data_IF_003942891841
#
_entry.id   IF_003942891841
#
_cell.length_a   1.000
_cell.length_b   1.000
_cell.length_c   1.000
_cell.angle_alpha   90.00
_cell.angle_beta   90.00
_cell.angle_gamma   90.00
#
_symmetry.space_group_name_H-M   'P 1'
#
loop_
_entity.id
_entity.type
_entity.pdbx_description
1 polymer ?
#
# COMPACT_ATOMS: atom_id res chain seq x y z
N UNK A 1 10.70 47.17 33.47
CA UNK A 1 11.14 46.85 31.65
C UNK A 1 11.95 45.24 31.38
N UNK A 2 11.06 44.08 31.60
CA UNK A 2 11.72 43.51 31.41
C UNK A 2 11.53 42.60 29.79
N UNK A 3 12.69 42.56 29.13
CA UNK A 3 12.67 42.37 27.74
C UNK A 3 12.70 41.03 27.35
N UNK A 4 11.78 40.61 26.77
CA UNK A 4 11.82 38.97 26.36
C UNK A 4 12.52 38.68 25.12
N UNK A 5 13.68 37.86 25.43
CA UNK A 5 14.11 36.85 24.43
C UNK A 5 13.29 36.48 23.14
N UNK A 6 13.58 36.72 22.45
CA UNK A 6 12.66 36.21 21.17
C UNK A 6 13.49 34.69 20.58
N UNK A 7 12.83 33.71 20.98
CA UNK A 7 13.62 32.20 20.71
C UNK A 7 13.24 32.52 19.53
N UNK A 8 14.19 32.26 18.47
CA UNK A 8 13.69 31.70 17.56
C UNK A 8 12.90 30.42 16.75
N UNK A 9 11.49 30.67 16.09
CA UNK A 9 11.05 29.90 15.25
C UNK A 9 11.91 29.16 14.45
N UNK A 10 11.74 27.93 13.98
CA UNK A 10 12.78 27.38 13.26
C UNK A 10 11.62 27.49 11.80
N UNK A 11 12.31 27.82 10.57
CA UNK A 11 11.28 28.24 9.43
C UNK A 11 10.55 26.95 9.34
N UNK A 12 9.46 26.33 9.18
CA UNK A 12 9.06 25.29 8.22
C UNK A 12 9.07 24.94 7.45
N UNK A 13 9.84 25.63 6.48
CA UNK A 13 10.68 25.02 5.12
C UNK A 13 11.31 24.27 5.87
N UNK A 14 12.58 24.68 6.71
CA UNK A 14 13.75 23.82 7.31
C UNK A 14 13.73 22.54 7.86
N UNK A 15 12.16 22.62 8.33
CA UNK A 15 11.77 21.11 9.11
C UNK A 15 11.58 20.51 7.95
N UNK A 16 10.55 20.83 7.03
CA UNK A 16 10.28 20.30 5.97
C UNK A 16 11.50 19.45 4.96
N UNK A 17 12.42 20.56 5.03
CA UNK A 17 14.10 19.59 4.44
C UNK A 17 14.45 18.98 5.08
N UNK A 18 14.37 18.77 6.60
CA UNK A 18 15.35 17.94 7.44
C UNK A 18 14.76 16.54 7.51
N UNK A 19 13.03 16.59 7.19
CA UNK A 19 12.02 15.60 7.65
C UNK A 19 12.30 14.96 6.36
N UNK A 20 12.66 15.42 4.78
CA UNK A 20 12.80 15.20 3.68
C UNK A 20 14.15 14.32 3.46
N UNK A 21 15.31 15.15 4.21
CA UNK A 21 16.87 14.94 4.34
C UNK A 21 17.05 13.42 4.67
N UNK A 22 15.97 13.56 6.09
CA UNK A 22 15.92 12.14 6.88
C UNK A 22 15.38 11.05 6.42
N UNK A 23 14.30 11.47 5.76
CA UNK A 23 13.91 9.92 4.47
C UNK A 23 14.63 9.43 3.75
N UNK A 24 14.83 10.78 2.73
CA UNK A 24 16.25 10.41 1.90
C UNK A 24 17.50 9.37 2.19
N UNK A 25 18.22 9.66 3.36
CA UNK A 25 19.09 8.65 3.78
C UNK A 25 18.46 7.57 4.64
N UNK A 26 17.20 7.44 5.45
CA UNK A 26 17.02 6.18 5.71
C UNK A 26 16.26 5.39 4.62
N UNK A 27 15.65 5.65 3.32
CA UNK A 27 15.27 5.26 2.25
C UNK A 27 16.51 4.73 1.73
N UNK A 28 17.56 5.13 1.37
CA UNK A 28 18.79 4.52 0.92
C UNK A 28 19.46 3.04 1.94
N UNK A 29 19.41 3.76 3.42
CA UNK A 29 20.00 2.70 3.83
C UNK A 29 19.39 1.71 4.02
N UNK A 30 17.99 1.50 3.76
CA UNK A 30 16.81 0.61 3.95
C UNK A 30 17.09 -0.07 2.51
N UNK A 31 16.96 0.38 1.85
CA UNK A 31 17.15 -0.24 0.01
C UNK A 31 18.52 -1.19 -0.06
N UNK A 32 20.05 -0.46 0.50
CA UNK A 32 21.11 -1.10 0.55
C UNK A 32 20.83 -2.49 1.47
N UNK A 33 20.32 -2.31 2.44
CA UNK A 33 20.11 -3.20 3.51
C UNK A 33 19.22 -4.36 2.80
N UNK A 34 18.44 -4.18 2.21
CA UNK A 34 17.36 -5.10 1.50
C UNK A 34 18.16 -5.73 0.01
N UNK A 35 19.44 -4.87 -0.57
CA UNK A 35 20.13 -5.46 -1.45
C UNK A 35 21.03 -6.51 -0.92
N UNK A 36 21.85 -6.30 -0.07
CA UNK A 36 22.59 -7.04 0.45
C UNK A 36 22.29 -8.52 0.72
N UNK A 37 20.83 -8.44 1.51
CA UNK A 37 20.39 -9.79 1.65
C UNK A 37 19.64 -10.52 0.92
N UNK A 38 19.07 -9.61 -0.38
CA UNK A 38 18.57 -11.01 -1.95
C UNK A 38 19.46 -11.59 -2.36
N UNK A 39 21.02 -10.85 -2.15
CA UNK A 39 21.75 -11.79 -3.34
C UNK A 39 22.54 -12.96 -2.43
N UNK A 40 22.15 -13.50 -0.99
CA UNK A 40 21.90 -14.55 -0.22
C UNK A 40 21.12 -15.36 -0.55
N UNK A 41 19.86 -14.86 -0.93
CA UNK A 41 18.91 -15.96 -0.99
C UNK A 41 18.61 -16.24 -2.54
N UNK A 42 18.87 -15.81 -3.29
CA UNK A 42 19.07 -16.35 -4.95
C UNK A 42 19.68 -17.54 -5.41
N UNK A 43 20.44 -17.86 -4.15
CA UNK A 43 22.00 -18.83 -4.83
C UNK A 43 20.67 -20.35 -3.94
N UNK A 44 19.49 -20.16 -3.55
CA UNK A 44 19.09 -21.65 -2.85
C UNK A 44 18.23 -21.92 -3.86
N UNK A 45 16.85 -21.64 -4.65
CA UNK A 45 15.37 -21.92 -5.35
C UNK A 45 15.83 -21.79 -6.50
N UNK A 46 15.87 -22.98 -7.30
CA UNK A 46 15.28 -22.76 -8.62
C UNK A 46 14.40 -24.36 -8.65
N UNK A 47 13.43 -24.19 -9.43
CA UNK A 47 12.63 -25.75 -9.75
C UNK A 47 11.32 -25.54 -9.64
N UNK A 48 9.90 -25.33 -10.61
CA UNK A 48 9.48 -26.46 -10.74
C UNK A 48 7.79 -26.34 -11.26
N UNK A 49 7.16 -26.13 -12.37
CA UNK A 49 5.82 -25.66 -12.27
C UNK A 49 5.08 -26.48 -11.84
N UNK A 50 3.73 -25.67 -11.29
CA UNK A 50 2.23 -26.34 -11.31
C UNK A 50 1.26 -25.55 -10.99
N UNK A 51 0.09 -25.61 -11.79
CA UNK A 51 -0.92 -23.86 -11.87
C UNK A 51 -2.21 -24.38 -10.85
N UNK A 52 -1.71 -23.32 -9.64
CA UNK A 52 -2.65 -23.04 -8.97
C UNK A 52 -1.77 -22.06 -7.45
N UNK A 53 -1.76 -20.80 -7.39
CA UNK A 53 -0.74 -20.11 -6.23
C UNK A 53 -0.81 -20.83 -5.24
N UNK A 54 0.28 -21.90 -5.11
CA UNK A 54 -0.11 -22.17 -3.59
C UNK A 54 0.36 -21.09 -2.30
N UNK A 55 -0.82 -20.78 -1.35
CA UNK A 55 -0.53 -20.11 -0.27
C UNK A 55 0.76 -20.51 0.42
N UNK A 56 1.33 -19.65 0.88
CA UNK A 56 2.52 -20.22 1.72
C UNK A 56 2.17 -20.88 3.19
N UNK A 57 0.65 -20.87 3.46
CA UNK A 57 0.22 -21.62 4.29
C UNK A 57 -0.81 -22.74 3.62
N UNK A 58 -0.58 -24.09 4.10
CA UNK A 58 -1.75 -24.51 3.06
C UNK A 58 -3.01 -24.60 3.15
N UNK A 59 -3.68 -24.17 2.33
CA UNK A 59 -5.61 -24.27 2.37
C UNK A 59 -6.00 -25.44 2.82
N UNK A 60 -6.86 -25.30 4.40
CA UNK A 60 -7.67 -26.61 4.30
C UNK A 60 -8.59 -27.20 3.49
N UNK A 61 -8.55 -28.41 3.08
CA UNK A 61 -9.42 -28.91 1.78
C UNK A 61 -10.53 -28.80 2.46
N UNK A 62 -11.39 -28.72 3.22
CA UNK A 62 -12.42 -28.41 2.88
C UNK A 62 -13.01 -27.28 2.82
N UNK A 63 -12.36 -25.79 2.87
CA UNK A 63 -12.33 -24.89 2.29
C UNK A 63 -12.21 -24.55 0.87
N UNK A 64 -11.71 -25.28 0.30
CA UNK A 64 -11.46 -25.28 -1.44
C UNK A 64 -12.81 -25.73 -1.64
N UNK A 65 -13.90 -26.29 -1.08
CA UNK A 65 -14.79 -26.98 -1.55
C UNK A 65 -16.37 -26.12 -1.49
N UNK A 66 -16.10 -24.56 -1.02
CA UNK A 66 -16.96 -23.82 -0.95
C UNK A 66 -16.74 -22.98 -1.41
N UNK A 67 -16.68 -22.90 -3.15
CA UNK A 67 -16.53 -22.54 -4.48
C UNK A 67 -18.05 -22.44 -4.91
N UNK A 68 -19.26 -22.00 -4.53
CA UNK A 68 -20.77 -21.71 -4.89
C UNK A 68 -20.58 -19.99 -5.21
N UNK A 69 -21.04 -20.15 -6.24
CA UNK A 69 -21.28 -18.33 -6.33
C UNK A 69 -20.42 -17.68 -7.02
N UNK A 70 -20.15 -16.81 -7.16
CA UNK A 70 -19.13 -15.37 -7.68
C UNK A 70 -19.28 -14.29 -6.33
N UNK A 71 -18.38 -13.91 -5.44
CA UNK A 71 -18.37 -13.16 -4.02
C UNK A 71 -17.74 -12.19 -4.76
N UNK A 72 -18.38 -11.31 -4.94
CA UNK A 72 -17.38 -9.49 -5.61
C UNK A 72 -17.11 -8.96 -4.10
N UNK A 73 -15.87 -8.31 -4.51
CA UNK A 73 -15.34 -6.96 -3.27
C UNK A 73 -15.45 -5.84 -4.02
N UNK A 74 -15.46 -4.89 -2.96
CA UNK A 74 -16.03 -3.64 -2.96
C UNK A 74 -14.03 -2.78 -2.80
N UNK A 75 -13.75 -2.13 -3.86
CA UNK A 75 -12.12 -1.85 -3.35
C UNK A 75 -12.53 -0.45 -3.10
N UNK A 76 -11.81 -0.20 -1.82
CA UNK A 76 -11.51 0.50 -1.23
C UNK A 76 -10.10 1.65 -0.94
N UNK A 77 -10.10 2.42 -1.46
CA UNK A 77 -8.83 3.43 -1.53
C UNK A 77 -8.81 4.46 -0.55
N UNK A 78 -7.97 4.76 0.09
CA UNK A 78 -7.38 6.12 1.01
C UNK A 78 -7.07 6.65 -0.13
N UNK A 79 -7.21 7.95 0.33
CA UNK A 79 -6.85 9.25 -0.33
C UNK A 79 -6.77 10.67 0.51
N UNK A 80 -5.78 11.40 -0.14
CA UNK A 80 -5.49 12.60 1.03
C UNK A 80 -5.96 13.38 -0.79
N UNK A 81 -6.30 14.96 -0.65
CA UNK A 81 -6.52 16.26 -1.57
C UNK A 81 -5.44 16.53 -2.47
N UNK A 82 -4.43 15.94 -1.91
CA UNK A 82 -2.87 16.55 -2.41
C UNK A 82 -2.46 16.00 -4.12
N UNK A 83 -2.04 17.14 -4.48
CA UNK A 83 -2.03 17.02 -6.79
C UNK A 83 -1.37 15.31 -6.41
N UNK A 84 -0.52 15.24 -5.62
CA UNK A 84 0.71 13.99 -5.70
C UNK A 84 -0.69 12.32 -6.06
N UNK A 85 -1.40 12.77 -4.05
CA UNK A 85 -2.42 11.41 -4.45
C UNK A 85 -3.86 11.62 -5.55
N UNK A 86 -4.16 12.58 -6.00
CA UNK A 86 -4.92 12.75 -7.01
C UNK A 86 -4.78 12.03 -8.64
N UNK A 87 -3.87 12.56 -8.87
CA UNK A 87 -3.48 11.77 -10.14
C UNK A 87 -2.85 10.13 -10.57
N UNK A 88 -2.12 9.43 -9.03
CA UNK A 88 -2.47 8.28 -8.57
C UNK A 88 -3.82 7.79 -8.63
N UNK A 89 -4.53 8.09 -7.48
CA UNK A 89 -6.06 7.48 -8.01
C UNK A 89 -6.66 7.24 -8.99
N UNK A 90 -6.80 8.43 -9.96
CA UNK A 90 -6.96 8.65 -11.77
C UNK A 90 -6.45 7.69 -12.12
N UNK A 91 -5.00 7.32 -12.14
CA UNK A 91 -4.44 6.21 -12.93
C UNK A 91 -5.33 4.62 -12.74
N UNK A 92 -5.20 4.37 -11.09
CA UNK A 92 -5.86 3.32 -10.39
C UNK A 92 -7.33 2.98 -10.71
N UNK A 93 -7.78 4.07 -10.52
CA UNK A 93 -9.46 4.42 -11.21
C UNK A 93 -9.97 3.86 -12.78
N UNK A 94 -8.80 4.54 -13.72
CA UNK A 94 -8.98 3.98 -14.91
C UNK A 94 -8.47 2.73 -15.19
N UNK A 95 -8.02 1.97 -14.52
CA UNK A 95 -7.34 0.69 -14.59
C UNK A 95 -8.54 -0.85 -14.14
N UNK A 96 -8.75 0.00 -13.23
CA UNK A 96 -10.01 -0.88 -11.97
C UNK A 96 -10.97 -1.10 -13.27
N UNK A 97 -11.25 -0.11 -13.74
CA UNK A 97 -12.64 -0.03 -14.15
C UNK A 97 -12.59 -0.89 -15.74
N UNK A 98 -11.45 -0.52 -16.70
CA UNK A 98 -10.82 -1.58 -17.45
C UNK A 98 -10.96 -3.04 -17.13
N UNK A 99 -10.21 -3.63 -15.95
CA UNK A 99 -10.09 -4.82 -15.24
C UNK A 99 -11.48 -5.40 -14.62
N UNK A 100 -12.59 -4.78 -14.45
CA UNK A 100 -13.93 -5.07 -13.88
C UNK A 100 -14.88 -5.51 -15.16
N UNK A 101 -14.59 -5.04 -15.88
CA UNK A 101 -15.54 -5.40 -17.01
C UNK A 101 -15.00 -6.96 -18.06
N UNK A 102 -13.70 -7.15 -17.69
CA UNK A 102 -13.00 -8.87 -17.98
C UNK A 102 -13.70 -10.30 -17.23
N UNK A 103 -13.62 -10.99 -18.36
CA UNK A 103 -13.97 -12.16 -17.72
C UNK A 103 -13.01 -12.65 -16.69
N UNK A 104 -13.12 -13.27 -15.30
CA UNK A 104 -12.81 -13.92 -14.30
C UNK A 104 -12.63 -12.49 -12.98
N UNK A 105 -13.01 -11.28 -13.39
CA UNK A 105 -13.26 -10.33 -12.48
C UNK A 105 -14.59 -9.76 -11.35
N UNK A 106 -13.48 -10.51 -9.87
CA UNK A 106 -14.49 -10.56 -8.97
C UNK A 106 -14.76 -8.61 -8.45
N UNK A 107 -14.23 -7.74 -9.33
CA UNK A 107 -14.45 -5.96 -8.95
C UNK A 107 -15.87 -5.72 -8.96
N UNK A 108 -16.35 -5.74 -7.62
CA UNK A 108 -17.70 -4.91 -7.31
C UNK A 108 -17.62 -3.52 -7.46
N UNK A 109 -18.10 -2.80 -6.63
CA UNK A 109 -18.23 -1.07 -6.26
C UNK A 109 -16.30 -0.55 -6.13
N UNK A 110 -16.36 0.61 -6.02
CA UNK A 110 -15.07 1.22 -6.25
C UNK A 110 -15.71 2.61 -5.11
N UNK A 111 -14.69 2.88 -3.58
CA UNK A 111 -14.45 3.67 -3.30
C UNK A 111 -13.25 4.51 -2.79
N UNK A 112 -13.17 6.14 -3.26
CA UNK A 112 -11.98 6.77 -2.92
C UNK A 112 -12.56 7.36 -1.53
N UNK A 113 -12.12 6.93 -0.52
CA UNK A 113 -12.11 7.58 0.91
C UNK A 113 -11.09 8.35 1.10
N UNK A 114 -11.95 10.10 1.40
CA UNK A 114 -11.16 10.81 0.76
C UNK A 114 -10.83 11.45 2.39
N UNK A 115 -9.68 11.50 2.72
CA UNK A 115 -9.92 12.00 4.26
C UNK A 115 -9.05 13.28 4.89
N UNK A 116 -9.72 14.41 3.99
CA UNK A 116 -9.06 15.38 3.93
C UNK A 116 -10.12 16.25 4.68
N UNK A 117 -11.27 16.06 4.91
CA UNK A 117 -12.23 16.56 5.21
C UNK A 117 -12.81 17.48 4.31
N UNK A 118 -12.65 17.61 2.88
CA UNK A 118 -13.63 18.31 1.77
C UNK A 118 -13.47 18.09 1.13
N UNK A 119 -14.53 17.89 0.16
CA UNK A 119 -14.60 17.39 -0.77
C UNK A 119 -13.75 18.13 -2.18
N UNK A 120 -13.42 17.56 -2.84
CA UNK A 120 -12.39 17.80 -4.58
C UNK A 120 -12.87 17.60 -5.55
N UNK A 121 -12.53 18.10 -6.77
CA UNK A 121 -12.62 18.13 -8.13
C UNK A 121 -12.65 16.63 -8.52
N UNK A 122 -12.21 15.74 -7.80
CA UNK A 122 -11.89 14.18 -8.07
C UNK A 122 -13.10 13.31 -8.35
N UNK A 123 -14.16 14.13 -7.52
CA UNK A 123 -15.67 13.65 -6.64
C UNK A 123 -16.45 13.30 -8.35
N UNK A 124 -16.43 14.03 -9.10
CA UNK A 124 -17.19 14.16 -10.50
C UNK A 124 -16.51 13.25 -11.06
N UNK A 125 -14.97 12.36 -11.12
CA UNK A 125 -14.76 11.49 -11.74
C UNK A 125 -14.71 9.77 -11.17
N UNK A 126 -14.31 10.21 -9.63
CA UNK A 126 -14.40 8.55 -9.16
C UNK A 126 -15.44 8.70 -7.67
N UNK A 127 -15.95 7.69 -7.54
CA UNK A 127 -17.36 7.60 -6.40
C UNK A 127 -16.44 8.01 -5.25
N UNK A 128 -16.45 8.61 -4.32
CA UNK A 128 -15.91 9.24 -3.16
C UNK A 128 -16.82 9.23 -1.84
N UNK A 129 -15.77 9.34 -0.97
CA UNK A 129 -16.27 9.11 0.45
C UNK A 129 -15.74 10.23 1.42
N UNK A 130 -16.47 11.13 1.55
CA UNK A 130 -15.37 12.50 2.45
C UNK A 130 -15.10 12.32 3.89
N UNK A 131 -14.55 12.07 4.71
CA UNK A 131 -14.17 11.60 6.04
C UNK A 131 -13.25 12.41 6.51
N UNK A 132 -13.57 12.83 7.58
CA UNK A 132 -12.83 13.45 9.01
C UNK A 132 -11.25 13.46 9.08
N UNK A 133 -10.25 14.27 8.75
CA UNK A 133 -8.88 13.71 9.26
C UNK A 133 -9.01 13.47 10.85
N UNK A 134 -7.92 12.74 11.31
CA UNK A 134 -7.42 12.66 12.41
C UNK A 134 -7.23 14.68 12.93
N UNK A 135 -7.87 14.76 14.39
CA UNK A 135 -7.62 16.09 14.76
C UNK A 135 -6.01 16.31 14.75
N UNK A 136 -6.03 18.03 14.36
CA UNK A 136 -4.44 18.13 14.22
C UNK A 136 -3.99 18.14 15.47
N UNK A 137 -2.77 17.71 15.14
CA UNK A 137 -1.40 16.83 15.93
C UNK A 137 -1.20 15.69 16.02
N UNK A 138 -2.92 15.29 16.60
CA UNK A 138 -2.43 13.39 16.59
C UNK A 138 -1.56 12.61 15.95
N UNK A 139 -1.82 12.86 14.52
CA UNK A 139 -0.86 12.27 13.54
C UNK A 139 0.73 12.60 13.70
N UNK A 140 1.11 13.25 14.61
CA UNK A 140 1.97 14.01 14.66
C UNK A 140 3.37 13.68 13.57
N UNK A 141 2.56 14.49 12.25
CA UNK A 141 3.27 14.69 11.21
C UNK A 141 2.99 13.24 10.53
N UNK A 142 3.16 12.15 10.91
CA UNK A 142 2.65 11.43 9.92
C UNK A 142 1.13 10.51 9.28
N UNK A 143 1.24 11.19 8.18
CA UNK A 143 -0.30 11.31 7.71
C UNK A 143 -0.80 10.20 7.56
N UNK A 144 -0.36 8.82 7.59
CA UNK A 144 -0.12 7.61 7.64
C UNK A 144 -1.69 7.24 8.55
N UNK A 145 -1.57 7.94 9.68
CA UNK A 145 -2.45 7.77 10.51
C UNK A 145 -3.90 8.22 10.41
N UNK A 146 -4.48 9.07 9.30
CA UNK A 146 -4.99 8.95 8.71
C UNK A 146 -6.44 8.06 8.09
N UNK A 147 -5.14 6.77 7.88
CA UNK A 147 -5.94 5.78 6.94
C UNK A 147 -6.80 4.67 7.58
N UNK A 148 -6.24 3.95 9.06
CA UNK A 148 -6.93 3.42 9.54
C UNK A 148 -8.17 4.11 10.44
N UNK A 149 -8.31 5.43 10.68
CA UNK A 149 -9.58 6.51 10.95
C UNK A 149 -10.71 6.67 9.95
N UNK A 150 -9.56 6.46 8.54
CA UNK A 150 -10.85 7.24 7.19
C UNK A 150 -11.65 5.69 7.47
N UNK A 151 -10.92 4.45 7.67
CA UNK A 151 -12.00 3.33 7.03
C UNK A 151 -12.83 3.31 8.26
N UNK A 152 -12.52 3.39 9.30
CA UNK A 152 -13.61 3.58 10.78
C UNK A 152 -14.56 4.52 10.57
N UNK A 153 -14.57 5.55 9.90
CA UNK A 153 -15.77 6.23 9.56
C UNK A 153 -16.41 5.88 8.49
N UNK A 154 -15.69 5.21 7.61
CA UNK A 154 -16.15 5.20 6.00
C UNK A 154 -17.18 3.81 6.34
N UNK A 155 -16.66 2.44 7.01
CA UNK A 155 -17.46 1.83 7.44
C UNK A 155 -18.73 2.01 7.82
N UNK A 156 -18.83 2.73 9.09
CA UNK A 156 -20.21 2.84 9.70
C UNK A 156 -21.53 3.95 8.68
N UNK A 157 -20.35 4.59 8.15
CA UNK A 157 -21.12 5.17 7.16
C UNK A 157 -21.84 5.18 5.92
N UNK A 158 -20.36 4.55 5.27
CA UNK A 158 -21.25 3.98 3.68
C UNK A 158 -21.78 3.02 3.68
N UNK A 159 -22.89 3.03 2.48
CA UNK A 159 -23.53 2.44 1.98
C UNK A 159 -22.75 1.16 1.08
N UNK A 160 -22.31 0.15 1.86
CA UNK A 160 -21.15 -0.60 0.99
C UNK A 160 -21.92 -2.28 1.03
N UNK A 161 -22.43 -2.50 -0.71
CA UNK A 161 -22.83 -3.38 -1.34
C UNK A 161 -22.26 -5.05 -1.06
N UNK A 162 -21.08 -4.61 -1.21
CA UNK A 162 -20.13 -6.21 -1.56
C UNK A 162 -20.36 -6.59 0.17
N UNK A 163 -19.84 -7.78 0.49
CA UNK A 163 -19.74 -8.68 1.72
C UNK A 163 -18.15 -8.18 1.95
N UNK A 164 -17.09 -8.27 1.12
CA UNK A 164 -15.83 -8.07 0.86
C UNK A 164 -15.56 -6.65 0.50
N UNK A 165 -14.19 -6.61 1.23
CA UNK A 165 -13.35 -5.21 0.28
C UNK A 165 -11.85 -5.82 0.32
N UNK A 166 -11.42 -5.07 -0.89
CA UNK A 166 -10.39 -4.83 -1.04
C UNK A 166 -9.97 -3.51 -0.71
N UNK A 167 -8.45 -3.38 0.07
CA UNK A 167 -8.16 -2.38 0.70
C UNK A 167 -6.93 -2.29 0.00
N UNK A 168 -6.94 -1.01 -1.00
CA UNK A 168 -6.15 -0.49 -1.65
C UNK A 168 -5.46 0.47 -1.39
N UNK A 169 -3.98 0.77 -2.18
CA UNK A 169 -3.46 2.35 -2.14
C UNK A 169 -3.62 3.11 -3.34
N UNK A 170 -3.33 4.52 -4.00
CA UNK A 170 -3.42 5.17 -4.91
C UNK A 170 -1.89 4.60 -5.85
N UNK A 171 -0.84 4.51 -5.99
CA UNK A 171 0.00 3.81 -6.30
C UNK A 171 -0.25 2.22 -6.80
N UNK A 172 -1.10 1.79 -6.74
CA UNK A 172 -1.43 0.63 -7.33
C UNK A 172 -2.38 0.34 -8.66
N UNK A 173 -1.61 -0.31 -9.64
CA UNK A 173 -2.17 -0.41 -10.89
C UNK A 173 -2.75 -2.07 -11.30
N UNK A 174 -4.19 -2.17 -11.55
CA UNK A 174 -4.43 -3.78 -11.64
C UNK A 174 -4.19 -3.94 -12.89
N UNK A 175 -3.32 -4.95 -13.15
CA UNK A 175 -2.57 -5.71 -14.39
C UNK A 175 -3.59 -6.63 -15.49
N UNK A 176 -4.91 -7.08 -14.43
CA UNK A 176 -5.39 -8.22 -15.03
C UNK A 176 -6.45 -8.23 -14.04
N UNK A 177 -7.47 -9.35 -14.76
CA UNK A 177 -8.63 -9.69 -13.70
C UNK A 177 -8.61 -9.88 -12.46
N UNK A 178 -8.91 -9.46 -11.61
CA UNK A 178 -8.70 -9.97 -10.14
C UNK A 178 -9.94 -10.84 -9.44
N UNK A 179 -9.87 -12.34 -9.40
CA UNK A 179 -10.90 -13.16 -8.47
C UNK A 179 -10.76 -12.35 -7.04
N UNK A 180 -11.53 -13.07 -6.05
CA UNK A 180 -11.23 -12.75 -4.81
C UNK A 180 -10.49 -14.05 -4.27
N UNK A 181 -9.80 -13.46 -3.92
CA UNK A 181 -8.32 -14.20 -3.32
C UNK A 181 -8.63 -14.65 -2.04
N UNK A 182 -9.40 -14.55 -1.38
CA UNK A 182 -10.37 -14.83 0.24
C UNK A 182 -11.26 -16.09 -0.28
N UNK A 183 -10.67 -17.01 1.03
CA UNK A 183 -11.44 -18.03 0.87
C UNK A 183 -11.78 -18.75 2.47
N UNK A 184 -13.04 -19.40 2.43
CA UNK A 184 -13.22 -20.05 3.00
C UNK A 184 -13.50 -19.14 4.85
N UNK A 185 -13.65 -17.69 4.10
CA UNK A 185 -14.22 -16.64 5.05
C UNK A 185 -12.72 -16.20 6.17
N UNK A 186 -11.74 -16.98 5.16
CA UNK A 186 -9.98 -15.94 5.72
C UNK A 186 -9.64 -15.22 5.09
N UNK A 187 -9.51 -13.47 5.06
CA UNK A 187 -9.21 -12.88 4.40
C UNK A 187 -7.62 -13.41 3.48
N UNK A 188 -7.54 -12.61 2.04
CA UNK A 188 -6.34 -12.58 1.73
C UNK A 188 -5.39 -11.26 1.63
N UNK A 189 -3.97 -11.82 1.91
CA UNK A 189 -2.96 -10.47 2.04
C UNK A 189 -1.91 -10.83 1.02
N UNK A 190 -1.09 -9.90 1.04
CA UNK A 190 0.42 -9.92 0.49
C UNK A 190 1.36 -9.83 1.32
N UNK A 191 2.18 -10.76 1.64
CA UNK A 191 3.29 -10.71 2.89
C UNK A 191 4.20 -10.12 2.32
N UNK A 192 4.46 -9.24 3.42
CA UNK A 192 5.73 -8.40 3.23
C UNK A 192 6.70 -8.44 4.23
N UNK A 193 8.16 -8.59 3.13
CA UNK A 193 9.33 -9.53 3.71
C UNK A 193 10.19 -8.57 4.50
N UNK A 194 9.65 -7.38 5.03
CA UNK A 194 9.88 -6.25 5.59
C UNK A 194 9.26 -6.42 7.22
N UNK A 195 8.33 -6.88 7.11
CA UNK A 195 7.35 -6.69 8.08
C UNK A 195 7.55 -8.58 8.91
N UNK A 196 8.41 -8.38 9.83
CA UNK A 196 9.08 -9.44 11.03
C UNK A 196 8.53 -9.53 12.27
N UNK A 197 7.36 -9.78 12.51
CA UNK A 197 6.91 -9.64 14.25
C UNK A 197 8.04 -10.54 15.01
N UNK A 198 8.23 -11.84 14.27
CA UNK A 198 9.10 -12.63 15.60
C UNK A 198 10.85 -11.71 15.70
N UNK A 199 11.21 -10.67 14.85
CA UNK A 199 12.65 -10.07 14.95
C UNK A 199 12.20 -8.78 15.69
N UNK A 200 10.94 -8.70 16.02
CA UNK A 200 10.58 -7.70 16.82
C UNK A 200 9.72 -7.34 18.21
N UNK A 201 10.17 -8.93 18.72
CA UNK A 201 9.33 -9.54 19.47
C UNK A 201 8.88 -8.63 20.83
N UNK A 202 9.89 -8.15 21.26
CA UNK A 202 10.02 -7.17 22.35
C UNK A 202 9.00 -5.92 22.18
N UNK A 203 9.21 -5.33 21.15
CA UNK A 203 8.05 -4.62 20.92
C UNK A 203 6.89 -5.14 20.30
N UNK A 204 6.55 -5.71 19.79
CA UNK A 204 4.85 -6.43 19.71
C UNK A 204 4.46 -6.71 21.14
N UNK A 205 5.22 -7.44 21.82
CA UNK A 205 4.59 -8.06 22.70
C UNK A 205 4.14 -6.29 23.78
N UNK A 206 4.38 -5.15 23.53
CA UNK A 206 3.52 -3.68 24.25
C UNK A 206 1.76 -4.12 23.43
N UNK A 207 2.03 -4.32 22.42
CA UNK A 207 0.56 -4.14 21.81
C UNK A 207 0.08 -5.64 21.55
N UNK A 208 0.94 -6.85 21.57
CA UNK A 208 -0.14 -8.24 21.73
C UNK A 208 0.67 -9.15 22.86
N UNK A 209 0.23 -8.98 24.22
CA UNK A 209 0.85 -9.65 24.96
C UNK A 209 0.78 -10.61 25.48
N UNK A 210 1.68 -11.39 25.92
CA UNK A 210 1.53 -12.86 26.19
C UNK A 210 0.85 -13.91 26.01
N UNK A 211 -0.55 -13.66 26.76
CA UNK A 211 -1.85 -13.86 27.38
C UNK A 211 -2.75 -13.95 25.76
N UNK A 212 -2.49 -13.47 24.49
CA UNK A 212 -3.06 -13.59 23.50
C UNK A 212 -2.16 -14.17 22.64
N UNK A 213 -1.18 -14.99 23.42
CA UNK A 213 -0.43 -15.77 22.17
C UNK A 213 0.46 -15.36 21.61
N UNK A 214 1.49 -16.72 20.95
CA UNK A 214 2.50 -16.58 20.17
C UNK A 214 2.73 -15.78 19.75
N UNK A 215 3.53 -14.93 19.37
CA UNK A 215 3.95 -13.78 17.95
C UNK A 215 4.16 -14.27 16.34
N UNK A 216 4.11 -15.81 16.37
CA UNK A 216 3.51 -15.95 15.27
C UNK A 216 2.53 -15.56 14.78
N UNK A 217 1.74 -15.72 15.87
CA UNK A 217 0.17 -15.33 15.93
C UNK A 217 -0.14 -14.18 14.44
N UNK A 218 0.31 -13.17 14.75
CA UNK A 218 0.84 -11.72 14.10
C UNK A 218 1.42 -12.32 12.46
N UNK A 219 0.69 -12.25 11.71
CA UNK A 219 0.92 -12.35 10.32
C UNK A 219 1.79 -11.29 9.58
N UNK A 220 3.02 -11.56 8.63
CA UNK A 220 3.83 -10.61 8.18
C UNK A 220 3.19 -9.71 7.28
N UNK A 221 2.45 -8.64 7.29
CA UNK A 221 1.12 -8.14 6.44
C UNK A 221 1.14 -7.11 6.63
N UNK A 222 0.44 -6.30 5.82
CA UNK A 222 0.19 -4.77 6.39
C UNK A 222 -1.46 -5.08 5.64
N UNK A 223 -1.89 -3.46 5.74
CA UNK A 223 -3.54 -3.56 5.08
C UNK A 223 -3.80 -3.14 3.74
N UNK A 224 -2.50 -3.39 3.32
CA UNK A 224 -2.51 -3.10 1.58
C UNK A 224 -1.67 -4.00 0.23
N UNK A 225 -2.39 -4.50 0.02
CA UNK A 225 -3.38 -4.89 -0.38
C UNK A 225 -4.17 -6.39 0.46
N UNK A 226 -4.90 -5.96 0.92
CA UNK A 226 -6.15 -6.97 1.43
C UNK A 226 -7.28 -7.42 0.62
N UNK A 227 -7.78 -8.29 0.70
CA UNK A 227 -8.76 -8.98 0.73
C UNK A 227 -10.08 -9.55 1.87
N UNK A 228 -10.63 -8.80 2.69
CA UNK A 228 -11.55 -8.99 3.59
C UNK A 228 -12.80 -9.17 3.39
N UNK A 229 -13.63 -9.87 4.73
CA UNK A 229 -14.77 -9.61 4.79
C UNK A 229 -15.33 -7.95 5.43
N UNK A 230 -16.25 -7.66 4.70
CA UNK A 230 -16.83 -6.12 5.68
C UNK A 230 -16.84 -6.38 7.42
N UNK A 231 -17.24 -7.11 7.53
CA UNK A 231 -17.85 -7.74 8.73
C UNK A 231 -16.45 -7.87 9.61
N UNK A 232 -15.62 -8.17 9.19
CA UNK A 232 -13.98 -8.49 9.76
C UNK A 232 -13.11 -7.44 10.03
N UNK A 233 -13.96 -6.52 8.69
CA UNK A 233 -12.69 -5.41 8.68
C UNK A 233 -13.60 -4.00 10.10
N UNK A 234 -14.97 -4.21 9.92
CA UNK A 234 -15.46 -3.54 11.22
C UNK A 234 -15.02 -3.59 11.79
N UNK A 235 -14.91 -4.66 12.62
CA UNK A 235 -14.37 -5.32 13.85
C UNK A 235 -12.96 -4.70 14.34
N UNK A 236 -11.77 -5.39 13.49
CA UNK A 236 -10.46 -4.59 13.44
C UNK A 236 -9.90 -3.27 13.33
N UNK A 237 -10.99 -2.30 12.24
CA UNK A 237 -10.48 -1.30 12.40
C UNK A 237 -10.31 -0.07 13.45
N UNK A 238 -11.67 -0.50 14.19
CA UNK A 238 -11.19 0.53 15.89
C UNK A 238 -10.08 -0.16 16.34
N UNK A 239 -9.52 -1.48 16.23
CA UNK A 239 -8.52 -1.63 17.03
C UNK A 239 -7.42 -1.51 15.96
N UNK A 240 -6.75 -1.53 14.98
CA UNK A 240 -6.16 -0.87 13.66
C UNK A 240 -6.18 0.86 14.15
N UNK A 241 -6.76 0.95 14.32
CA UNK A 241 -6.44 2.94 15.23
C UNK A 241 -5.84 2.82 16.04
N UNK A 242 -6.35 2.01 17.39
CA UNK A 242 -5.90 2.68 18.40
C UNK A 242 -4.65 2.10 18.72
N UNK A 243 -4.21 1.25 18.15
CA UNK A 243 -2.93 0.41 18.25
C UNK A 243 -1.73 1.05 17.18
N UNK A 244 -2.45 2.08 16.17
CA UNK A 244 -1.18 2.41 15.53
C UNK A 244 -1.05 3.81 16.20
N UNK A 245 -2.09 4.59 16.81
CA UNK A 245 -2.13 5.82 18.03
C UNK A 245 -0.80 5.16 18.72
N UNK A 246 -1.61 4.39 19.65
CA UNK A 246 -0.25 4.21 20.76
C UNK A 246 1.02 3.50 20.10
N UNK A 247 1.21 3.00 19.19
CA UNK A 247 2.44 2.81 18.65
C UNK A 247 3.34 4.13 18.11
N UNK A 248 2.51 5.46 18.13
CA UNK A 248 3.31 6.54 17.45
C UNK A 248 3.48 7.20 18.57
N UNK A 249 2.62 7.20 19.89
CA UNK A 249 3.15 7.90 20.98
C UNK A 249 4.31 7.30 21.65
N UNK A 250 4.83 5.77 21.49
CA UNK A 250 5.49 5.10 21.86
C UNK A 250 6.83 5.03 21.28
N UNK A 251 7.83 6.09 21.87
CA UNK A 251 9.12 6.76 20.97
C UNK A 251 9.85 5.52 20.88
N UNK A 252 10.35 4.30 21.08
CA UNK A 252 10.95 3.37 20.75
C UNK A 252 10.32 2.02 19.71
N UNK A 253 9.02 1.98 19.60
CA UNK A 253 8.22 1.81 18.76
C UNK A 253 7.82 2.70 17.25
N UNK A 254 7.99 3.54 17.63
CA UNK A 254 7.13 4.82 16.59
C UNK A 254 9.23 4.65 15.67
N UNK A 255 10.50 5.01 16.59
CA UNK A 255 11.44 4.49 15.77
C UNK A 255 12.14 3.32 15.82
N UNK A 256 11.51 2.16 15.74
CA UNK A 256 11.97 0.66 15.20
C UNK A 256 11.17 0.80 14.15
N UNK A 257 9.85 0.98 14.14
CA UNK A 257 8.62 0.41 12.90
C UNK A 257 8.87 2.09 11.52
N UNK A 258 9.01 3.42 12.27
CA UNK A 258 8.90 3.99 11.48
C UNK A 258 7.76 4.10 10.65
N UNK A 259 8.28 4.04 9.18
CA UNK A 259 6.97 4.34 8.29
C UNK A 259 6.12 3.06 7.77
N UNK A 260 6.79 2.18 8.42
CA UNK A 260 6.07 0.59 8.71
C UNK A 260 5.18 0.68 9.50
N UNK A 261 4.80 1.18 10.78
CA UNK A 261 4.44 1.29 11.69
C UNK A 261 2.39 0.63 12.27
N UNK A 262 2.02 1.54 10.56
CA UNK A 262 0.75 1.61 10.82
C UNK A 262 0.23 -0.05 10.28
N UNK A 263 1.51 -0.42 9.20
CA UNK A 263 1.16 -1.99 8.53
C UNK A 263 1.23 -2.85 10.43
N UNK A 264 2.18 -2.63 10.55
CA UNK A 264 2.13 -3.51 11.75
C UNK A 264 0.89 -3.52 13.22
N UNK A 265 0.37 -2.46 12.82
CA UNK A 265 -0.57 -1.94 13.78
C UNK A 265 -1.94 -2.75 13.09
N UNK A 266 -2.11 -3.28 11.79
CA UNK A 266 -3.07 -3.86 10.81
C UNK A 266 -2.80 -4.91 11.59
N UNK A 267 -1.68 -5.57 11.57
CA UNK A 267 -1.21 -6.90 11.55
C UNK A 267 -1.14 -7.19 13.26
N UNK A 268 -1.41 -6.85 13.79
CA UNK A 268 -1.33 -7.06 15.78
C UNK A 268 -3.25 -6.72 15.91
N UNK A 269 -3.76 -5.78 14.93
CA UNK A 269 -4.96 -5.75 15.08
C UNK A 269 -5.35 -6.89 14.59
N UNK A 270 -5.36 -7.35 13.84
CA UNK A 270 -5.92 -8.72 12.77
C UNK A 270 -5.56 -10.19 14.23
N UNK A 271 -4.63 -10.01 14.84
CA UNK A 271 -4.18 -11.12 15.25
C UNK A 271 -4.87 -10.85 16.80
N UNK A 272 -5.38 -9.56 17.57
CA UNK A 272 -6.01 -9.47 18.46
C UNK A 272 -7.55 -10.32 18.36
N UNK A 273 -8.04 -10.05 16.99
CA UNK A 273 -8.79 -10.47 16.64
C UNK A 273 -8.92 -11.83 16.45
N UNK A 274 -7.90 -12.69 16.47
CA UNK A 274 -7.99 -13.88 15.93
C UNK A 274 -8.05 -14.09 14.60
N UNK A 275 -7.58 -12.82 13.47
CA UNK A 275 -7.60 -12.73 12.65
C UNK A 275 -6.59 -13.66 11.78
N UNK A 276 -6.49 -14.49 10.99
CA UNK A 276 -5.60 -15.06 9.97
C UNK A 276 -5.71 -14.78 8.39
N UNK A 277 -4.21 -14.74 8.06
CA UNK A 277 -4.66 -14.44 6.46
C UNK A 277 -4.29 -15.47 5.41
N UNK A 278 -4.69 -16.08 4.15
CA UNK A 278 -4.08 -16.51 3.35
C UNK A 278 -2.91 -15.67 2.79
N UNK A 279 -1.76 -16.06 2.92
CA UNK A 279 -0.75 -15.44 1.89
C UNK A 279 -0.24 -15.17 0.79
N UNK A 280 -0.70 -14.72 0.22
CA UNK A 280 -0.94 -14.86 -1.50
C UNK A 280 0.55 -14.07 -2.12
N UNK A 281 1.76 -14.44 -2.50
CA UNK A 281 2.79 -14.07 -3.44
C UNK A 281 2.73 -13.11 -4.54
N UNK A 282 1.46 -13.74 -4.97
CA UNK A 282 1.27 -13.30 -6.51
C UNK A 282 0.38 -11.99 -6.56
N UNK A 283 -0.23 -11.56 -5.68
CA UNK A 283 -0.99 -10.60 -5.10
C UNK A 283 -0.46 -9.36 -6.05
N UNK A 284 0.43 -8.86 -5.29
CA UNK A 284 1.25 -7.39 -5.97
C UNK A 284 3.01 -8.17 -6.28
N UNK A 285 3.59 -6.74 -7.14
CA UNK A 285 4.78 -7.03 -7.59
C UNK A 285 5.17 -5.42 -6.97
N UNK A 286 6.30 -5.23 -7.01
CA UNK A 286 7.14 -4.36 -6.79
C UNK A 286 8.07 -3.66 -7.93
N UNK A 287 7.86 -3.32 -8.61
CA UNK A 287 9.23 -2.72 -9.86
C UNK A 287 10.36 -1.55 -8.95
N UNK A 288 11.37 -1.55 -9.23
CA UNK A 288 11.85 -2.10 -9.85
C UNK A 288 12.88 -3.66 -9.48
N UNK A 289 12.25 -4.20 -8.57
CA UNK A 289 12.97 -5.35 -7.60
C UNK A 289 11.73 -6.62 -8.32
N UNK A 290 10.91 -6.88 -8.43
CA UNK A 290 9.94 -7.87 -9.10
C UNK A 290 10.26 -7.66 -10.48
N UNK A 291 11.08 -8.52 -11.23
CA UNK A 291 11.55 -8.13 -12.82
C UNK A 291 9.75 -8.65 -13.68
N UNK A 292 8.97 -9.43 -13.36
CA UNK A 292 8.22 -9.65 -14.51
C UNK A 292 6.91 -9.58 -13.77
N UNK A 293 5.98 -9.28 -14.68
CA UNK A 293 4.11 -9.18 -14.38
C UNK A 293 3.52 -10.81 -14.13
N UNK A 294 4.31 -11.86 -14.73
CA UNK A 294 3.88 -12.99 -14.55
C UNK A 294 3.12 -13.22 -13.84
N UNK A 295 1.44 -13.57 -13.93
CA UNK A 295 0.98 -13.92 -12.56
C UNK A 295 0.48 -13.23 -11.39
N UNK A 296 0.87 -11.98 -11.52
CA UNK A 296 0.71 -11.18 -10.52
C UNK A 296 -0.48 -9.95 -11.08
N UNK A 297 -1.36 -9.81 -9.59
CA UNK A 297 -3.04 -9.04 -10.19
C UNK A 297 -2.36 -7.53 -9.90
N UNK A 298 -1.67 -7.17 -9.04
CA UNK A 298 -1.27 -5.25 -8.94
C UNK A 298 0.39 -5.41 -8.72
N UNK A 299 0.54 -4.23 -9.85
CA UNK A 299 1.75 -3.53 -9.47
C UNK A 299 1.59 -2.57 -8.92
N UNK A 300 2.37 -2.29 -7.75
CA UNK A 300 2.94 -1.36 -6.94
C UNK A 300 4.05 -0.80 -6.96
N UNK A 301 3.59 0.65 -8.01
CA UNK A 301 5.18 1.59 -7.92
C UNK A 301 5.67 2.35 -6.85
N UNK A 302 6.29 1.86 -5.98
CA UNK A 302 6.35 2.71 -4.66
C UNK A 302 7.68 3.25 -4.76
N UNK A 303 8.53 2.36 -5.75
CA UNK A 303 10.06 2.65 -5.65
C UNK A 303 10.53 3.77 -6.72
N UNK A 304 11.87 4.46 -6.94
CA UNK A 304 12.30 4.83 -7.69
C UNK A 304 12.66 4.23 -8.70
N UNK A 305 12.46 4.14 -10.30
CA UNK A 305 13.11 3.41 -11.36
C UNK A 305 13.98 4.72 -11.93
N UNK A 306 15.16 4.33 -11.79
CA UNK A 306 16.54 5.02 -11.68
C UNK A 306 17.63 4.00 -12.97
N UNK A 307 18.06 4.30 -14.21
CA UNK A 307 18.40 3.79 -15.21
C UNK A 307 19.32 4.38 -15.76
N UNK A 308 20.73 3.50 -16.18
CA UNK A 308 21.57 4.38 -17.07
C UNK A 308 21.46 3.89 -18.74
N UNK A 309 21.38 4.33 -19.43
CA UNK A 309 21.41 4.35 -20.69
C UNK A 309 21.53 2.63 -21.14
N UNK A 310 22.10 1.80 -20.43
CA UNK A 310 22.04 0.55 -21.07
C UNK A 310 21.24 -0.41 -20.32
N UNK A 311 20.53 0.38 -19.80
CA UNK A 311 19.51 -0.41 -18.69
C UNK A 311 19.69 -1.05 -17.20
N UNK A 312 20.70 -0.24 -16.81
CA UNK A 312 21.50 -0.56 -15.60
C UNK A 312 20.51 0.12 -14.31
N UNK A 313 20.67 -0.65 -13.33
CA UNK A 313 19.69 0.27 -11.94
C UNK A 313 20.61 1.35 -11.40
N UNK A 314 20.43 2.40 -11.63
CA UNK A 314 21.16 3.40 -10.41
C UNK A 314 20.81 3.54 -9.37
N UNK A 315 21.46 2.81 -8.38
CA UNK A 315 20.95 2.69 -6.69
C UNK A 315 21.23 4.45 -6.32
N UNK A 316 20.82 4.94 -5.48
CA UNK A 316 20.95 5.92 -5.13
C UNK A 316 20.83 7.52 -5.44
N UNK A 317 20.89 7.12 -6.93
CA UNK A 317 21.19 8.46 -8.16
C UNK A 317 20.13 8.34 -8.59
N UNK A 318 20.02 9.68 -9.33
CA UNK A 318 19.46 9.87 -10.12
C UNK A 318 19.84 9.64 -11.53
N UNK A 319 19.30 8.75 -12.64
CA UNK A 319 19.70 7.73 -13.70
C UNK A 319 19.54 8.61 -14.91
N UNK A 320 19.87 7.84 -15.96
CA UNK A 320 20.25 9.37 -16.98
C UNK A 320 18.22 9.15 -17.48
N UNK A 321 17.96 7.91 -17.66
CA UNK A 321 16.26 7.43 -17.38
C UNK A 321 15.75 6.87 -15.94
N UNK A 322 14.70 7.92 -15.85
CA UNK A 322 13.88 7.75 -14.40
C UNK A 322 12.59 7.59 -15.01
N UNK A 323 11.68 6.94 -14.01
CA UNK A 323 10.44 6.87 -13.03
C UNK A 323 10.24 7.01 -11.81
N UNK A 324 10.34 7.91 -11.13
CA UNK A 324 9.72 7.91 -9.62
C UNK A 324 8.48 9.11 -9.39
N UNK A 325 7.36 8.73 -8.69
CA UNK A 325 6.20 8.93 -8.09
C UNK A 325 6.25 10.28 -7.80
N UNK A 326 7.48 10.58 -6.55
CA UNK A 326 8.07 11.33 -6.32
C UNK A 326 8.69 12.81 -6.99
N UNK A 327 9.03 12.52 -8.03
CA UNK A 327 8.61 13.77 -8.73
C UNK A 327 8.10 14.62 -9.63
N UNK A 328 7.01 13.64 -8.82
CA UNK A 328 5.24 14.62 -9.38
C UNK A 328 4.70 14.84 -8.26
N UNK A 329 4.92 15.38 -7.06
CA UNK A 329 4.56 16.10 -5.67
C UNK A 329 3.17 17.25 -6.09
N UNK A 330 3.38 17.81 -7.21
CA UNK A 330 2.85 18.90 -7.41
C UNK A 330 1.92 18.86 -8.73
N UNK A 331 1.85 17.71 -9.33
CA UNK A 331 0.98 17.35 -9.96
C UNK A 331 1.32 16.25 -10.70
N UNK A 332 0.15 15.85 -11.97
CA UNK A 332 0.02 14.93 -12.91
C UNK A 332 1.72 14.85 -13.16
N UNK A 333 2.37 13.04 -14.13
CA UNK A 333 3.00 13.58 -14.79
C UNK A 333 2.46 13.42 -15.99
N UNK A 334 3.72 14.05 -16.83
CA UNK A 334 3.08 14.55 -18.51
C UNK A 334 3.07 12.97 -19.44
N UNK A 335 2.36 13.28 -20.30
CA UNK A 335 1.75 11.69 -21.22
C UNK A 335 2.98 11.82 -21.62
N UNK A 336 2.81 10.92 -22.16
CA UNK A 336 3.81 10.26 -23.16
C UNK A 336 5.27 10.02 -22.78
N UNK A 337 4.88 9.52 -21.11
CA UNK A 337 6.75 9.63 -20.47
C UNK A 337 7.24 8.45 -21.95
N UNK A 338 8.73 8.79 -21.17
CA UNK A 338 10.23 8.04 -22.34
C UNK A 338 9.86 6.77 -21.74
N UNK A 339 9.94 5.51 -22.75
CA UNK A 339 10.15 4.21 -22.41
C UNK A 339 11.30 3.95 -21.82
N UNK A 340 11.49 3.18 -20.97
CA UNK A 340 12.62 2.63 -20.40
C UNK A 340 14.10 1.84 -21.46
N UNK A 341 14.94 2.50 -21.23
CA UNK A 341 15.91 1.50 -22.45
C UNK A 341 16.09 0.58 -22.39
N UNK A 342 16.73 -0.42 -23.33
CA UNK A 342 16.71 -1.78 -23.21
C UNK A 342 17.47 -2.06 -22.18
N UNK A 343 16.99 -3.52 -22.01
CA UNK A 343 17.80 -4.10 -20.70
C UNK A 343 17.11 -3.75 -19.22
N UNK A 344 16.18 -2.72 -19.24
CA UNK A 344 15.40 -2.70 -18.26
C UNK A 344 14.23 -4.24 -17.95
N UNK A 345 13.74 -4.19 -16.53
CA UNK A 345 13.04 -5.37 -16.50
C UNK A 345 11.53 -4.85 -17.34
N UNK A 346 10.95 -5.79 -17.32
CA UNK A 346 9.48 -6.01 -18.06
C UNK A 346 8.45 -5.40 -17.38
N UNK A 347 8.52 -5.70 -16.02
CA UNK A 347 7.89 -4.81 -14.73
C UNK A 347 7.77 -3.12 -14.69
N UNK A 348 9.20 -2.85 -15.13
CA UNK A 348 9.45 -1.15 -15.77
C UNK A 348 8.61 -0.82 -16.48
N UNK A 349 8.93 -1.60 -18.04
CA UNK A 349 8.34 -1.18 -18.61
C UNK A 349 7.33 -1.34 -19.16
N UNK A 350 6.23 -2.08 -18.68
CA UNK A 350 4.93 -2.66 -18.37
C UNK A 350 4.41 -1.40 -17.36
N UNK A 351 4.84 -0.95 -16.27
CA UNK A 351 4.53 -0.01 -15.55
C UNK A 351 4.47 1.76 -16.72
N UNK A 352 5.48 1.85 -17.00
CA UNK A 352 5.36 3.20 -18.05
C UNK A 352 4.35 2.97 -19.09
N UNK A 353 4.39 2.24 -19.91
CA UNK A 353 3.35 1.76 -20.71
C UNK A 353 2.25 1.83 -20.61
N UNK A 354 1.71 1.57 -19.10
CA UNK A 354 0.09 1.72 -18.40
C UNK A 354 0.24 2.98 -17.80
N UNK A 355 1.12 3.77 -17.53
CA UNK A 355 1.10 5.16 -17.07
C UNK A 355 0.35 5.74 -18.40
N UNK A 356 1.50 5.59 -19.26
CA UNK A 356 1.32 6.47 -20.53
C UNK A 356 -0.21 6.26 -21.00
N UNK A 357 -0.12 4.81 -20.87
CA UNK A 357 -2.07 4.38 -21.73
C UNK A 357 -3.24 5.15 -20.66
N UNK A 358 -2.80 5.31 -19.62
CA UNK A 358 -4.42 5.99 -18.50
C UNK A 358 -3.86 7.60 -19.22
N UNK A 359 -2.95 7.85 -18.51
CA UNK A 359 -2.40 9.85 -19.13
C UNK A 359 -3.33 10.14 -20.63
N UNK A 360 -2.93 9.37 -21.46
CA UNK A 360 -3.34 9.09 -22.64
C UNK A 360 -4.94 9.41 -23.14
N UNK A 361 -5.65 8.56 -21.76
CA UNK A 361 -7.18 8.56 -21.94
C UNK A 361 -7.76 8.61 -21.18
N UNK A 362 -6.85 9.31 -19.56
CA UNK A 362 -8.01 10.05 -18.72
C UNK A 362 -8.38 11.49 -19.27
N UNK A 363 -9.55 11.95 -19.56
CA UNK A 363 -9.27 13.40 -19.97
C UNK A 363 -9.44 14.36 -18.99
N UNK A 364 -8.76 15.87 -19.14
CA UNK A 364 -8.45 16.48 -18.44
C UNK A 364 -6.98 16.69 -17.16
N UNK A 365 -6.26 15.81 -18.04
CA UNK A 365 -5.39 15.32 -17.05
C UNK A 365 -4.11 16.01 -17.08
N UNK A 366 -3.71 17.05 -17.83
CA UNK A 366 -3.20 17.89 -17.64
C UNK A 366 -3.65 18.98 -17.03
N UNK A 367 -4.62 19.38 -16.55
CA UNK A 367 -5.41 20.92 -15.47
C UNK A 367 -5.02 20.38 -14.41
N UNK A 368 -4.40 21.87 -13.66
CA UNK A 368 -4.01 21.94 -12.19
C UNK A 368 -4.67 21.46 -11.46
#
# INVERSE_FOLDING_TARGET
MIERKNMGRASPLLLILLVLGFFFATYNLITLVIHNRRLNLWVRNDGGIEMLTDPIIEIPEHLKRLKGGREPFHVALTATDAPYSKWQCRIMYYWYKKQKELPGSDFGGFTRILHSGRSDDLMEEIPTFVVDPLPAGIDRGYIVLNRPWAFVQWLVKAPIKEDYILMAEPDHIFLRPLPNLALGGLPAAFPFFYIKPADHENIVRKFYPEDRGPVTNVDPIGNSPVIIKKEILAKIAPTWMNVSLKMKEDPETDKTFGWVLEMYAYAIASALHGVKHILQKDFMLQPPWDLTTKDKYILHYTYGCDYNKKGELTYGKIGEWRFDKRSHLRGPPPKNLTMPPPGVPESVVTLVSMVNEATANIPNWDKK
#
